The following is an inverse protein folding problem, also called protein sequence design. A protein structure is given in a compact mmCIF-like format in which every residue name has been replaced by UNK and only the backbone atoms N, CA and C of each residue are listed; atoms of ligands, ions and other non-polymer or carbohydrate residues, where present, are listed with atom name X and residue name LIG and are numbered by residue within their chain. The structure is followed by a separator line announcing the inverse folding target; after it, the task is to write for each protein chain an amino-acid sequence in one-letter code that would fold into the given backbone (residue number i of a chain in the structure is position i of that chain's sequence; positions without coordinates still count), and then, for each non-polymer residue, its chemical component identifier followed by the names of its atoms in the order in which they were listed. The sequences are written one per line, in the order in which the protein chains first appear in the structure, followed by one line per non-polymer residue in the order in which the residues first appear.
data_IF_488306650379
#
_entry.id   IF_488306650379
#
_cell.length_a   1.000
_cell.length_b   1.000
_cell.length_c   1.000
_cell.angle_alpha   90.00
_cell.angle_beta   90.00
_cell.angle_gamma   90.00
#
_symmetry.space_group_name_H-M   'P 1'
#
loop_
_entity.id
_entity.type
_entity.pdbx_description
1 polymer ?
#
# COMPACT_ATOMS: atom_id res chain seq x y z
N UNK A 1 -14.15 13.00 -4.22
CA UNK A 1 -13.03 13.43 -4.15
C UNK A 1 -11.71 12.21 -4.21
N UNK A 2 -10.56 12.17 -4.95
CA UNK A 2 -10.13 10.96 -4.81
C UNK A 2 -8.80 11.00 -4.45
N UNK A 3 -8.32 9.68 -2.99
CA UNK A 3 -7.62 10.12 -2.27
C UNK A 3 -6.20 9.12 -2.94
N UNK A 4 -5.21 9.65 -2.89
CA UNK A 4 -3.62 8.99 -3.24
C UNK A 4 -2.80 8.86 -1.77
N UNK A 5 -2.62 7.75 -1.22
CA UNK A 5 -1.69 7.79 -0.25
C UNK A 5 -0.46 6.75 -0.90
N UNK A 6 0.66 7.88 -0.78
CA UNK A 6 2.54 7.59 -0.76
C UNK A 6 3.20 6.92 0.23
N UNK A 7 3.73 5.88 0.56
CA UNK A 7 3.91 5.27 1.97
C UNK A 7 5.92 5.12 1.32
N UNK A 8 6.55 6.21 1.58
CA UNK A 8 7.84 5.35 1.33
C UNK A 8 8.40 4.39 2.38
N UNK A 9 9.18 3.34 2.30
CA UNK A 9 10.01 2.29 2.98
C UNK A 9 11.06 1.88 2.74
N UNK A 10 11.19 1.94 4.23
CA UNK A 10 13.46 1.94 4.10
C UNK A 10 13.80 1.66 5.47
N UNK A 11 13.57 -0.32 5.00
CA UNK A 11 14.18 -1.17 6.22
C UNK A 11 12.90 -1.53 7.65
N UNK A 12 11.72 -1.84 6.93
CA UNK A 12 10.60 -1.70 7.28
C UNK A 12 9.93 -3.52 7.52
N UNK A 13 10.47 -4.04 7.39
CA UNK A 13 10.40 -5.63 7.40
C UNK A 13 9.48 -6.13 8.26
N UNK A 14 9.66 -5.40 9.44
CA UNK A 14 9.01 -5.86 10.84
C UNK A 14 7.94 -5.42 10.85
N UNK A 15 7.55 -4.23 10.34
CA UNK A 15 6.17 -3.61 10.87
C UNK A 15 5.66 -3.35 9.51
N UNK A 16 5.71 -4.01 7.88
CA UNK A 16 5.45 -3.51 6.91
C UNK A 16 3.63 -3.84 6.69
N UNK A 17 3.99 -5.59 7.50
CA UNK A 17 2.40 -6.40 7.40
C UNK A 17 1.69 -5.81 7.89
N UNK A 18 1.60 -5.25 8.94
CA UNK A 18 0.83 -4.83 9.82
C UNK A 18 0.61 -3.27 9.85
N UNK A 19 1.32 -2.15 9.46
CA UNK A 19 1.03 -1.25 8.12
C UNK A 19 -0.08 -1.51 6.97
N UNK A 20 0.44 -2.30 6.45
CA UNK A 20 -0.39 -3.01 5.00
C UNK A 20 -1.86 -3.00 5.87
N UNK A 21 -2.16 -3.50 6.64
CA UNK A 21 -3.44 -4.38 7.02
C UNK A 21 -4.37 -3.59 7.94
N UNK A 22 -3.82 -2.12 8.75
CA UNK A 22 -4.11 -1.44 9.18
C UNK A 22 -4.56 0.11 7.99
N UNK A 23 -3.44 0.11 6.97
CA UNK A 23 -4.21 1.58 6.30
C UNK A 23 -4.86 0.71 4.98
N UNK A 24 -5.13 -0.62 4.53
CA UNK A 24 -6.46 -0.92 4.12
C UNK A 24 -7.03 -1.27 4.67
N UNK A 25 -7.06 -1.24 5.90
CA UNK A 25 -8.54 -1.65 6.79
C UNK A 25 -9.17 0.33 6.64
N UNK A 26 -8.33 0.81 6.87
CA UNK A 26 -8.78 2.46 7.15
C UNK A 26 -9.25 2.63 5.54
N UNK A 27 -8.67 2.73 4.70
CA UNK A 27 -8.82 3.29 3.55
C UNK A 27 -10.50 2.80 3.24
N UNK A 28 -10.79 1.29 2.91
CA UNK A 28 -11.94 0.99 3.07
C UNK A 28 -13.19 1.60 3.92
N UNK A 29 -12.53 2.02 5.34
CA UNK A 29 -13.86 2.59 6.00
C UNK A 29 -14.27 4.13 5.86
N UNK A 30 -13.00 4.69 4.92
CA UNK A 30 -13.17 5.67 4.33
C UNK A 30 -14.17 5.71 3.31
N UNK A 31 -13.36 4.43 2.36
CA UNK A 31 -14.68 4.32 0.95
C UNK A 31 -16.32 4.09 1.45
N UNK A 32 -16.11 3.25 2.71
CA UNK A 32 -17.95 2.63 2.63
C UNK A 32 -18.57 3.72 3.27
N UNK A 33 -17.52 4.74 4.50
CA UNK A 33 -18.55 5.91 4.58
C UNK A 33 -18.68 7.36 3.53
N UNK A 34 -18.40 6.50 2.63
CA UNK A 34 -18.03 7.98 1.45
C UNK A 34 -17.63 9.06 1.36
N UNK A 35 -16.49 8.96 2.33
CA UNK A 35 -15.57 10.23 2.70
C UNK A 35 -14.63 10.26 1.78
N UNK A 36 -14.31 9.46 0.72
CA UNK A 36 -13.51 9.76 -0.01
C UNK A 36 -13.83 8.99 -1.30
N UNK A 37 -13.43 8.99 -2.59
CA UNK A 37 -13.85 8.02 -3.75
C UNK A 37 -13.99 6.59 -3.97
N UNK A 38 -14.35 5.66 -4.47
CA UNK A 38 -13.78 4.20 -4.47
C UNK A 38 -12.18 3.90 -5.20
N UNK A 39 -12.04 4.74 -6.08
CA UNK A 39 -11.12 5.18 -6.71
C UNK A 39 -9.67 5.63 -5.88
N UNK A 40 -9.74 5.80 -4.35
CA UNK A 40 -8.68 6.20 -4.12
C UNK A 40 -7.74 4.81 -3.94
N UNK A 41 -6.40 5.11 -3.32
CA UNK A 41 -5.58 4.37 -2.96
C UNK A 41 -4.70 4.10 -2.89
N UNK A 42 -3.63 3.14 -1.98
CA UNK A 42 -2.23 3.27 -1.10
C UNK A 42 -1.45 2.95 -1.70
N UNK A 43 0.19 3.63 -2.20
CA UNK A 43 1.07 2.59 -2.49
C UNK A 43 2.28 2.80 -1.68
N UNK A 44 2.87 1.71 -1.71
CA UNK A 44 3.92 1.92 -1.08
C UNK A 44 5.17 1.74 -2.12
N UNK A 45 6.15 2.03 -1.71
CA UNK A 45 7.61 2.50 -2.53
C UNK A 45 8.99 2.12 -1.35
N UNK A 46 9.29 0.84 -1.93
CA UNK A 46 10.64 1.14 -1.61
C UNK A 46 11.64 2.17 -1.65
N UNK A 47 12.06 2.44 -0.88
CA UNK A 47 13.49 4.21 -0.69
C UNK A 47 15.15 3.06 -0.18
N UNK A 48 15.15 1.77 -1.00
CA UNK A 48 16.28 1.84 -1.48
C UNK A 48 16.47 0.63 -0.06
N UNK A 49 16.35 -0.30 0.50
CA UNK A 49 16.40 -1.05 1.66
C UNK A 49 16.78 -1.77 1.45
N UNK A 50 17.17 -2.40 2.25
CA UNK A 50 18.79 -3.12 2.53
C UNK A 50 18.36 -4.67 2.86
N UNK A 51 16.95 -4.76 4.06
CA UNK A 51 16.62 -6.10 4.08
C UNK A 51 15.19 -6.62 3.49
N UNK A 52 14.65 -7.41 4.23
CA UNK A 52 13.69 -7.74 3.02
C UNK A 52 12.25 -7.10 2.98
N UNK A 53 11.90 -5.76 2.64
CA UNK A 53 11.66 -4.78 2.90
C UNK A 53 10.59 -4.85 1.01
N UNK A 54 11.26 -5.20 0.15
CA UNK A 54 11.11 -5.04 -1.22
C UNK A 54 10.72 -6.42 -1.43
N UNK A 55 11.13 -7.83 -1.07
CA UNK A 55 10.39 -8.98 -1.01
C UNK A 55 9.04 -9.12 -0.83
N UNK A 56 9.34 -8.69 0.93
CA UNK A 56 7.81 -8.78 1.47
C UNK A 56 6.38 -7.24 0.72
N UNK A 57 7.01 -6.23 -0.03
CA UNK A 57 6.35 -5.50 -0.87
C UNK A 57 6.08 -5.98 -1.96
N UNK A 58 6.81 -7.06 -2.78
CA UNK A 58 6.10 -7.88 -4.07
C UNK A 58 5.15 -8.63 -3.46
N UNK A 59 5.24 -9.05 -2.61
CA UNK A 59 4.20 -10.38 -2.08
C UNK A 59 2.73 -10.01 -1.69
N UNK A 60 3.21 -8.77 -1.10
CA UNK A 60 1.54 -7.91 -0.96
C UNK A 60 0.85 -7.79 -2.12
N UNK A 61 1.67 -7.42 -3.10
CA UNK A 61 1.33 -6.82 -4.75
C UNK A 61 0.95 -7.78 -5.15
N UNK A 62 1.13 -8.93 -5.31
CA UNK A 62 0.80 -9.96 -5.75
C UNK A 62 -0.44 -10.43 -5.07
N UNK A 63 -0.64 -10.79 -4.07
CA UNK A 63 -1.87 -11.32 -3.25
C UNK A 63 -2.90 -10.59 -3.09
N UNK A 64 -2.47 -8.88 -3.49
CA UNK A 64 -3.83 -7.84 -3.86
C UNK A 64 -4.10 -7.65 -5.15
N UNK A 65 -4.90 -8.21 -5.93
CA UNK A 65 -5.49 -8.27 -7.18
C UNK A 65 -5.90 -7.12 -7.14
N UNK A 66 -5.17 -5.54 -7.70
CA UNK A 66 -5.64 -4.43 -8.07
C UNK A 66 -4.45 -3.88 -7.89
N UNK A 67 -3.14 -3.98 -8.82
CA UNK A 67 -2.01 -3.40 -8.97
C UNK A 67 -1.52 -3.81 -10.44
N UNK A 68 -2.18 -2.94 -11.24
CA UNK A 68 -1.32 -2.49 -12.45
C UNK A 68 -0.09 -1.59 -12.19
N UNK A 69 1.38 -2.70 -12.62
CA UNK A 69 2.20 -1.81 -12.24
C UNK A 69 2.36 -0.74 -13.84
N UNK A 70 2.95 1.09 -13.66
CA UNK A 70 2.85 1.70 -14.87
C UNK A 70 3.89 1.21 -15.64
N UNK A 71 3.57 1.24 -16.91
CA UNK A 71 4.69 0.41 -17.61
C UNK A 71 6.07 1.43 -17.56
N UNK A 72 6.84 0.28 -18.04
CA UNK A 72 8.17 0.88 -18.63
C UNK A 72 7.86 0.66 -20.09
#
# INVERSE_FOLDING_TARGET
MVLAIVIPCYNEEAVLQETHKTISKKLEQLIDSRSISKDSFCVFVDDGSKDNTWSILKDLSSKNTTFTPPPH
#
